data_IF_433008997457
#
_entry.id   IF_433008997457
#
_cell.length_a   1.000
_cell.length_b   1.000
_cell.length_c   1.000
_cell.angle_alpha   90.00
_cell.angle_beta   90.00
_cell.angle_gamma   90.00
#
_symmetry.space_group_name_H-M   'P 1'
#
loop_
_entity.id
_entity.type
_entity.pdbx_description
1 polymer ?
#
# COMPACT_ATOMS: atom_id res chain seq x y z
N UNK A 1 35.87 -69.39 4.25
CA UNK A 1 35.04 -68.77 5.37
C UNK A 1 34.80 -67.39 4.52
N UNK A 2 33.29 -67.78 4.23
CA UNK A 2 32.23 -67.24 3.67
C UNK A 2 31.16 -67.09 4.63
N UNK A 3 31.35 -65.05 4.72
CA UNK A 3 30.17 -64.65 5.32
C UNK A 3 29.26 -63.85 4.79
N UNK A 4 27.50 -64.82 4.49
CA UNK A 4 26.45 -64.00 4.26
C UNK A 4 26.10 -62.82 5.36
N UNK A 5 25.96 -61.46 4.99
CA UNK A 5 24.77 -60.32 5.47
C UNK A 5 23.11 -60.93 5.26
N UNK A 6 22.47 -61.24 6.11
CA UNK A 6 21.12 -61.19 6.26
C UNK A 6 20.20 -59.70 6.36
N UNK A 7 19.66 -59.26 5.39
CA UNK A 7 19.27 -58.30 5.59
C UNK A 7 17.94 -58.76 6.02
N UNK A 8 17.51 -57.78 7.44
CA UNK A 8 15.97 -58.13 8.28
C UNK A 8 15.13 -56.74 7.42
N UNK A 9 14.02 -56.67 7.10
CA UNK A 9 13.57 -55.83 6.49
C UNK A 9 12.33 -55.20 7.90
N UNK A 10 12.67 -54.29 8.69
CA UNK A 10 12.04 -53.74 9.73
C UNK A 10 10.06 -53.19 9.21
N UNK A 11 9.26 -53.72 9.13
CA UNK A 11 8.23 -53.16 8.99
C UNK A 11 7.59 -52.24 10.19
N UNK A 12 7.27 -50.86 10.39
CA UNK A 12 6.77 -50.05 11.26
C UNK A 12 5.38 -50.15 11.16
N UNK A 13 4.90 -50.86 12.90
CA UNK A 13 3.97 -50.52 13.64
C UNK A 13 2.87 -49.94 13.64
N UNK A 14 1.81 -49.67 13.50
CA UNK A 14 0.12 -49.07 13.96
C UNK A 14 0.44 -47.80 15.10
N UNK A 15 0.27 -46.35 14.60
CA UNK A 15 -0.29 -45.61 15.78
C UNK A 15 -1.81 -45.23 15.41
N UNK A 16 -3.08 -45.99 16.01
CA UNK A 16 -3.71 -45.49 16.27
C UNK A 16 -4.05 -44.43 16.87
N UNK A 17 -3.77 -43.32 16.33
CA UNK A 17 -4.42 -41.77 17.21
C UNK A 17 -5.76 -41.44 17.19
N UNK A 18 -7.01 -41.90 17.82
CA UNK A 18 -7.66 -41.40 18.34
C UNK A 18 -7.87 -39.85 17.92
N UNK A 19 -9.12 -39.51 16.88
CA UNK A 19 -9.90 -38.74 17.01
C UNK A 19 -10.80 -38.12 18.33
N UNK A 20 -10.09 -37.15 19.10
CA UNK A 20 -11.26 -37.12 20.29
C UNK A 20 -11.40 -35.61 19.96
N UNK A 21 -12.89 -35.11 19.26
CA UNK A 21 -13.25 -34.25 18.95
C UNK A 21 -13.47 -33.60 19.92
N UNK A 22 -12.84 -32.60 20.88
CA UNK A 22 -12.99 -32.01 21.67
C UNK A 22 -13.94 -30.62 21.12
N UNK A 23 -15.32 -30.92 21.38
CA UNK A 23 -16.17 -29.44 21.17
C UNK A 23 -15.95 -28.27 21.81
N UNK A 24 -15.33 -27.64 20.87
CA UNK A 24 -15.74 -26.15 21.60
C UNK A 24 -16.20 -25.41 21.31
N UNK A 25 -17.10 -25.25 22.32
CA UNK A 25 -18.01 -24.25 22.46
C UNK A 25 -18.00 -22.89 22.23
N UNK A 26 -18.21 -22.25 21.01
CA UNK A 26 -18.03 -21.09 21.01
C UNK A 26 -19.13 -20.54 21.76
N UNK A 27 -18.42 -19.97 22.54
CA UNK A 27 -19.13 -18.54 23.33
C UNK A 27 -18.98 -17.66 22.42
N UNK A 28 -20.16 -17.35 21.78
CA UNK A 28 -20.46 -15.78 21.11
C UNK A 28 -19.79 -14.59 22.27
N UNK A 29 -18.75 -14.36 22.16
CA UNK A 29 -18.28 -13.10 22.65
C UNK A 29 -18.85 -12.05 21.90
N UNK A 30 -19.63 -11.48 22.48
CA UNK A 30 -20.10 -10.11 21.91
C UNK A 30 -18.80 -9.07 22.47
N UNK A 31 -18.75 -8.23 20.77
CA UNK A 31 -17.42 -7.40 21.05
C UNK A 31 -18.09 -5.97 21.82
N UNK A 32 -18.43 -5.95 23.04
CA UNK A 32 -18.48 -4.73 23.58
C UNK A 32 -17.88 -3.60 22.95
N UNK A 33 -18.47 -2.74 22.41
CA UNK A 33 -17.67 -1.56 21.71
C UNK A 33 -16.95 -0.38 22.93
N UNK A 34 -15.97 -0.95 23.29
CA UNK A 34 -15.04 0.28 23.91
C UNK A 34 -14.62 1.45 23.00
N UNK A 35 -15.71 2.14 22.73
CA UNK A 35 -15.15 3.55 22.26
C UNK A 35 -13.68 4.13 22.84
N UNK A 36 -12.81 3.88 21.69
CA UNK A 36 -11.74 4.55 22.29
C UNK A 36 -11.88 6.11 21.70
N UNK A 37 -11.98 7.13 22.59
CA UNK A 37 -12.11 8.83 22.96
C UNK A 37 -10.73 9.13 22.67
N UNK A 38 -10.07 9.28 21.57
CA UNK A 38 -9.00 9.46 21.47
C UNK A 38 -8.42 11.05 21.48
N UNK A 39 -7.91 11.75 22.43
CA UNK A 39 -8.01 13.18 22.73
C UNK A 39 -6.52 13.81 22.59
N UNK A 40 -6.39 13.88 21.42
CA UNK A 40 -4.86 14.37 20.78
C UNK A 40 -5.03 15.67 21.84
N UNK A 41 -4.16 16.33 22.90
CA UNK A 41 -3.69 17.68 22.88
C UNK A 41 -2.75 18.10 21.95
N UNK A 42 -2.70 18.78 21.49
CA UNK A 42 -2.12 20.09 20.62
C UNK A 42 -2.32 20.98 21.93
N UNK A 43 -1.04 21.89 22.16
CA UNK A 43 -1.09 22.91 22.70
C UNK A 43 0.45 23.18 22.13
N UNK A 44 -0.26 24.47 21.17
CA UNK A 44 0.50 24.96 20.03
C UNK A 44 0.04 26.09 19.68
N UNK A 45 0.17 27.72 20.66
CA UNK A 45 0.07 28.98 20.43
C UNK A 45 -0.69 29.12 18.68
N UNK A 46 -1.87 29.39 18.29
CA UNK A 46 -2.41 29.66 17.37
C UNK A 46 -2.29 31.70 17.75
N UNK A 47 -1.79 32.19 17.37
CA UNK A 47 -1.63 33.48 16.43
C UNK A 47 -2.79 33.87 16.06
N UNK A 48 -4.24 34.73 16.00
CA UNK A 48 -5.13 34.99 14.96
C UNK A 48 -4.95 36.15 14.20
N UNK A 49 -4.97 35.55 12.88
CA UNK A 49 -5.09 36.21 12.06
C UNK A 49 -6.63 36.02 11.28
N UNK A 50 -7.02 37.11 11.65
CA UNK A 50 -8.82 36.92 11.30
C UNK A 50 -8.68 37.12 9.97
N UNK A 51 -9.30 36.55 8.50
CA UNK A 51 -9.84 36.84 7.51
C UNK A 51 -11.13 36.69 7.38
N UNK A 52 -11.61 37.46 7.53
CA UNK A 52 -13.03 37.49 6.47
C UNK A 52 -13.47 36.84 5.35
N UNK A 53 -14.22 36.06 4.42
CA UNK A 53 -15.04 36.20 3.67
C UNK A 53 -16.10 35.95 3.60
N UNK A 54 -16.52 36.93 2.85
CA UNK A 54 -18.02 37.16 2.77
C UNK A 54 -19.50 36.24 2.25
N UNK A 55 -20.17 35.77 2.54
CA UNK A 55 -21.27 35.55 1.96
C UNK A 55 -21.91 36.12 0.84
N UNK A 56 -21.83 35.71 -0.58
CA UNK A 56 -22.88 35.83 -1.47
C UNK A 56 -23.52 34.96 -2.24
N UNK A 57 -24.91 34.97 -2.06
CA UNK A 57 -25.90 34.66 -2.71
C UNK A 57 -26.03 35.26 -4.15
N UNK A 58 -26.41 34.72 -4.75
CA UNK A 58 -27.12 34.63 -6.18
C UNK A 58 -27.22 32.98 -7.14
N UNK A 59 -28.52 32.87 -7.21
CA UNK A 59 -29.76 33.38 -7.58
C UNK A 59 -29.93 33.83 -8.86
N UNK A 60 -29.99 33.36 -9.98
CA UNK A 60 -30.73 33.37 -10.99
C UNK A 60 -30.17 33.20 -12.42
N UNK A 61 -31.42 32.34 -12.88
CA UNK A 61 -31.82 32.53 -14.31
C UNK A 61 -30.96 32.58 -15.44
N UNK A 62 -31.37 32.31 -16.68
CA UNK A 62 -32.20 31.51 -17.64
C UNK A 62 -31.41 31.15 -19.20
N UNK A 63 -32.34 30.39 -19.77
CA UNK A 63 -31.73 30.58 -21.34
C UNK A 63 -30.30 30.30 -21.91
N UNK A 64 -30.10 30.01 -23.19
CA UNK A 64 -30.84 29.30 -24.30
C UNK A 64 -29.52 28.58 -24.92
N UNK A 65 -30.10 27.97 -26.22
CA UNK A 65 -29.35 27.65 -27.36
C UNK A 65 -28.28 27.18 -27.44
N UNK A 66 -27.85 26.18 -28.42
CA UNK A 66 -28.17 25.69 -29.99
C UNK A 66 -27.41 25.22 -30.11
N UNK A 67 -27.85 24.01 -31.24
CA UNK A 67 -26.55 23.65 -32.06
C UNK A 67 -25.38 22.98 -32.68
N UNK A 68 -25.45 21.24 -32.41
CA UNK A 68 -24.62 20.93 -33.61
C UNK A 68 -24.44 19.69 -33.56
N UNK A 69 -25.84 18.92 -34.14
CA UNK A 69 -25.66 18.71 -35.89
C UNK A 69 -24.17 18.25 -35.70
N UNK A 70 -23.66 17.24 -35.79
CA UNK A 70 -23.23 15.95 -36.49
C UNK A 70 -23.91 14.52 -37.34
N UNK A 71 -24.13 15.07 -38.21
CA UNK A 71 -24.70 13.82 -39.21
C UNK A 71 -23.62 12.73 -39.77
N UNK A 72 -24.14 12.08 -39.65
CA UNK A 72 -23.18 10.69 -40.11
C UNK A 72 -24.14 9.62 -40.51
N UNK A 73 -24.38 9.45 -41.92
CA UNK A 73 -23.97 8.45 -43.09
C UNK A 73 -24.78 7.06 -42.66
N UNK A 74 -26.28 6.92 -43.05
CA UNK A 74 -26.72 6.06 -43.99
C UNK A 74 -25.99 5.50 -44.96
N UNK A 75 -25.21 4.30 -45.18
CA UNK A 75 -24.51 3.83 -45.91
C UNK A 75 -25.47 1.97 -46.03
N UNK A 76 -26.61 2.11 -46.82
CA UNK A 76 -27.37 1.44 -47.62
C UNK A 76 -26.23 0.28 -48.30
N UNK A 77 -25.82 -0.96 -47.66
CA UNK A 77 -25.41 -1.70 -48.41
C UNK A 77 -26.14 -2.79 -48.59
N UNK A 78 -26.73 -2.75 -49.85
CA UNK A 78 -27.80 -3.81 -50.27
C UNK A 78 -26.76 -4.91 -50.88
N UNK A 79 -26.34 -6.07 -50.17
CA UNK A 79 -26.27 -7.39 -50.74
C UNK A 79 -27.42 -8.24 -50.71
N UNK A 80 -28.11 -8.15 -52.15
CA UNK A 80 -28.98 -9.21 -52.60
C UNK A 80 -28.57 -10.79 -52.10
N UNK A 81 -29.16 -11.47 -51.21
CA UNK A 81 -28.96 -13.04 -51.29
C UNK A 81 -30.01 -13.61 -52.19
N UNK A 82 -29.24 -14.81 -53.19
CA UNK A 82 -30.40 -14.85 -53.48
C UNK A 82 -31.25 -15.99 -52.81
N UNK A 83 -32.94 -15.57 -53.28
CA UNK A 83 -33.97 -16.44 -52.80
C UNK A 83 -33.33 -17.84 -53.38
N UNK A 84 -33.26 -18.75 -52.41
CA UNK A 84 -33.26 -20.27 -52.62
C UNK A 84 -34.75 -20.87 -52.55
N UNK A 85 -35.54 -21.22 -53.23
CA UNK A 85 -36.85 -21.74 -53.05
C UNK A 85 -36.67 -23.10 -52.56
N UNK A 86 -37.31 -22.65 -51.21
CA UNK A 86 -37.68 -24.03 -50.48
C UNK A 86 -38.79 -23.76 -49.92
N UNK A 87 -39.69 -24.66 -51.15
CA UNK A 87 -40.82 -25.31 -50.87
C UNK A 87 -40.82 -26.09 -49.58
N UNK A 88 -40.48 -25.30 -48.29
CA UNK A 88 -41.02 -26.31 -47.00
C UNK A 88 -42.35 -26.50 -47.46
N UNK A 89 -43.21 -27.68 -46.68
CA UNK A 89 -44.50 -28.09 -46.73
C UNK A 89 -44.65 -27.32 -45.40
N UNK A 90 -45.69 -26.63 -46.44
CA UNK A 90 -46.43 -26.11 -44.86
C UNK A 90 -47.34 -26.95 -43.98
N UNK A 91 -46.82 -27.98 -43.38
CA UNK A 91 -47.33 -28.54 -42.36
C UNK A 91 -48.51 -27.59 -41.50
N UNK A 92 -49.64 -27.63 -41.87
CA UNK A 92 -51.09 -26.96 -41.44
C UNK A 92 -50.57 -27.18 -39.80
N UNK A 93 -50.37 -25.79 -39.62
CA UNK A 93 -50.19 -25.52 -38.11
C UNK A 93 -51.67 -25.74 -37.44
N UNK A 94 -51.46 -26.53 -36.36
CA UNK A 94 -52.81 -27.17 -35.62
C UNK A 94 -53.58 -25.67 -35.52
N UNK A 95 -54.98 -25.41 -35.91
CA UNK A 95 -55.88 -24.50 -35.98
C UNK A 95 -55.44 -23.98 -34.32
N UNK A 96 -55.82 -22.53 -34.40
CA UNK A 96 -55.27 -22.30 -32.64
C UNK A 96 -56.61 -22.26 -32.02
N UNK A 97 -57.65 -22.55 -32.78
CA UNK A 97 -59.19 -22.90 -32.09
C UNK A 97 -59.67 -23.94 -31.73
N UNK A 98 -58.75 -25.01 -32.26
CA UNK A 98 -59.09 -26.64 -31.55
C UNK A 98 -58.53 -26.96 -30.46
N UNK A 99 -57.40 -26.32 -29.86
CA UNK A 99 -56.50 -26.41 -28.84
C UNK A 99 -57.19 -26.87 -27.63
N UNK A 100 -57.34 -27.62 -27.12
CA UNK A 100 -58.68 -28.79 -25.76
C UNK A 100 -58.63 -27.39 -25.11
N UNK A 101 -56.85 -27.03 -24.65
CA UNK A 101 -56.98 -26.46 -22.89
C UNK A 101 -57.37 -24.85 -23.34
N UNK A 102 -57.41 -24.25 -24.31
CA UNK A 102 -57.71 -23.16 -24.42
C UNK A 102 -59.65 -23.10 -24.88
N UNK A 103 -59.70 -24.24 -25.26
CA UNK A 103 -61.56 -24.53 -25.24
C UNK A 103 -62.03 -24.39 -23.55
N UNK A 104 -61.44 -25.40 -23.10
CA UNK A 104 -61.94 -25.53 -21.69
C UNK A 104 -61.26 -24.09 -21.06
N UNK A 105 -60.43 -23.46 -21.17
CA UNK A 105 -60.21 -22.11 -20.28
C UNK A 105 -61.68 -21.15 -20.74
N UNK A 106 -61.91 -21.27 -22.05
CA UNK A 106 -63.01 -20.36 -22.57
C UNK A 106 -64.55 -21.02 -21.88
N UNK A 107 -64.69 -22.06 -21.94
CA UNK A 107 -65.94 -22.48 -21.65
C UNK A 107 -65.77 -21.99 -20.06
N UNK A 108 -64.33 -22.15 -19.23
CA UNK A 108 -64.82 -21.73 -17.96
C UNK A 108 -64.52 -20.09 -17.60
N UNK A 109 -64.67 -18.95 -18.52
CA UNK A 109 -64.25 -17.85 -17.89
C UNK A 109 -65.30 -16.63 -18.90
N UNK A 110 -66.18 -17.54 -20.11
CA UNK A 110 -66.89 -16.62 -20.37
C UNK A 110 -68.42 -16.71 -20.24
N UNK A 111 -68.54 -17.04 -18.89
CA UNK A 111 -69.85 -17.15 -18.43
C UNK A 111 -69.91 -16.01 -16.60
N UNK A 112 -68.93 -15.80 -16.35
CA UNK A 112 -68.27 -15.25 -15.83
C UNK A 112 -68.28 -13.36 -15.31
N UNK A 113 -68.74 -13.04 -14.76
CA UNK A 113 -69.13 -11.53 -14.65
C UNK A 113 -67.52 -10.55 -14.60
N UNK A 114 -66.74 -11.59 -13.75
CA UNK A 114 -65.18 -10.88 -13.59
C UNK A 114 -63.98 -11.71 -13.09
N UNK A 115 -63.79 -12.57 -14.42
CA UNK A 115 -62.80 -13.72 -14.80
C UNK A 115 -61.38 -13.86 -13.90
N UNK A 116 -61.20 -14.48 -12.87
CA UNK A 116 -59.82 -13.79 -12.40
C UNK A 116 -58.87 -14.97 -13.26
N UNK A 117 -56.95 -14.67 -13.67
CA UNK A 117 -56.35 -15.36 -13.85
C UNK A 117 -55.22 -15.36 -13.30
N UNK A 118 -55.77 -15.64 -11.85
CA UNK A 118 -54.30 -15.58 -10.85
C UNK A 118 -53.84 -16.98 -10.80
N UNK A 119 -54.42 -17.94 -11.41
CA UNK A 119 -53.78 -19.26 -11.35
C UNK A 119 -53.20 -20.28 -12.61
N UNK A 120 -53.47 -19.44 -13.65
CA UNK A 120 -52.69 -19.46 -14.82
C UNK A 120 -51.36 -19.26 -15.29
N UNK A 121 -50.57 -20.07 -16.36
CA UNK A 121 -49.17 -19.57 -16.72
C UNK A 121 -49.44 -18.27 -17.43
N UNK A 122 -48.16 -17.34 -17.09
CA UNK A 122 -48.50 -16.23 -18.03
C UNK A 122 -48.13 -16.64 -19.35
N UNK A 123 -47.32 -17.87 -19.87
CA UNK A 123 -47.13 -18.57 -21.43
C UNK A 123 -48.30 -18.70 -22.19
N UNK A 124 -49.37 -19.66 -21.08
CA UNK A 124 -50.29 -19.77 -21.03
C UNK A 124 -51.72 -18.91 -21.47
N UNK A 125 -51.58 -17.91 -20.99
CA UNK A 125 -52.27 -16.55 -21.20
C UNK A 125 -51.57 -15.54 -22.36
N UNK A 126 -50.42 -16.28 -23.21
CA UNK A 126 -50.35 -14.77 -24.81
C UNK A 126 -50.93 -16.09 -25.22
N UNK A 127 -51.11 -17.55 -25.31
CA UNK A 127 -51.51 -18.42 -26.06
C UNK A 127 -52.97 -18.20 -26.42
N UNK A 128 -53.55 -18.13 -25.14
CA UNK A 128 -55.09 -18.24 -24.95
C UNK A 128 -55.92 -16.67 -25.39
N UNK A 129 -54.92 -15.58 -25.04
CA UNK A 129 -54.94 -14.24 -25.98
C UNK A 129 -54.87 -14.49 -27.33
N UNK A 130 -53.86 -15.34 -28.02
CA UNK A 130 -54.64 -15.45 -30.00
C UNK A 130 -55.44 -16.20 -29.87
N UNK A 131 -55.74 -17.49 -28.94
CA UNK A 131 -56.97 -18.20 -29.31
C UNK A 131 -58.57 -17.31 -29.01
N UNK A 132 -58.71 -16.27 -28.17
CA UNK A 132 -59.55 -15.28 -27.95
C UNK A 132 -60.11 -14.66 -29.19
N UNK A 133 -58.62 -14.54 -29.42
CA UNK A 133 -58.70 -13.31 -30.88
C UNK A 133 -59.28 -14.21 -32.40
N UNK A 134 -58.67 -15.38 -32.73
CA UNK A 134 -59.42 -16.26 -33.38
C UNK A 134 -60.71 -16.54 -33.18
N UNK A 135 -61.31 -16.73 -31.82
CA UNK A 135 -62.98 -17.07 -31.80
C UNK A 135 -63.63 -15.94 -31.86
N UNK A 136 -62.70 -14.75 -31.23
CA UNK A 136 -63.99 -13.59 -31.66
C UNK A 136 -64.16 -13.49 -33.02
N UNK A 137 -63.44 -13.35 -34.11
CA UNK A 137 -63.27 -13.50 -35.92
C UNK A 137 -64.09 -14.78 -36.25
N UNK A 138 -64.59 -15.88 -35.73
CA UNK A 138 -64.87 -17.14 -36.16
C UNK A 138 -66.48 -17.19 -35.23
N UNK A 139 -66.53 -16.02 -34.87
CA UNK A 139 -68.46 -15.90 -34.22
C UNK A 139 -68.42 -15.21 -34.83
N UNK A 140 -67.70 -13.74 -35.31
CA UNK A 140 -68.26 -12.69 -36.40
C UNK A 140 -68.22 -13.28 -37.54
N UNK A 141 -67.39 -14.37 -38.01
CA UNK A 141 -68.17 -15.13 -39.40
C UNK A 141 -69.47 -15.89 -38.98
N UNK A 142 -69.46 -16.19 -38.22
CA UNK A 142 -71.01 -16.62 -37.89
C UNK A 142 -72.34 -16.48 -37.35
N UNK A 143 -72.43 -14.82 -37.58
CA UNK A 143 -72.84 -13.86 -36.89
C UNK A 143 -73.35 -13.89 -35.53
N UNK A 144 -72.55 -14.57 -35.06
CA UNK A 144 -72.73 -14.68 -33.24
C UNK A 144 -72.18 -13.69 -32.79
N UNK A 145 -73.31 -12.51 -32.60
CA UNK A 145 -72.13 -11.38 -32.31
C UNK A 145 -72.37 -11.13 -30.88
N UNK A 146 -73.21 -12.05 -30.12
CA UNK A 146 -73.42 -11.76 -28.16
C UNK A 146 -72.09 -12.56 -27.43
N UNK A 147 -71.99 -13.68 -27.98
CA UNK A 147 -70.32 -14.50 -27.86
C UNK A 147 -69.38 -13.84 -28.42
N UNK A 148 -69.32 -12.78 -29.31
CA UNK A 148 -68.32 -12.47 -30.14
C UNK A 148 -68.06 -11.20 -29.05
N UNK A 149 -68.85 -10.30 -28.62
CA UNK A 149 -68.43 -9.28 -27.73
C UNK A 149 -68.31 -9.80 -26.43
N UNK A 150 -68.85 -10.99 -25.97
CA UNK A 150 -68.39 -11.33 -24.92
C UNK A 150 -66.33 -11.92 -25.10
N UNK A 151 -66.55 -12.70 -26.23
CA UNK A 151 -65.17 -13.09 -26.44
C UNK A 151 -64.36 -11.93 -26.28
N UNK A 152 -64.31 -10.88 -26.85
CA UNK A 152 -63.98 -9.61 -27.33
C UNK A 152 -63.60 -9.27 -25.72
N UNK A 153 -64.50 -8.61 -24.54
CA UNK A 153 -63.82 -8.25 -23.33
C UNK A 153 -63.43 -9.27 -22.99
N UNK A 154 -63.67 -10.45 -22.67
CA UNK A 154 -62.40 -11.56 -21.93
C UNK A 154 -60.81 -11.52 -22.72
N UNK A 155 -60.78 -11.02 -24.12
CA UNK A 155 -59.90 -10.83 -24.46
C UNK A 155 -59.06 -9.56 -24.04
N UNK A 156 -59.84 -8.57 -23.97
CA UNK A 156 -59.26 -6.89 -23.37
C UNK A 156 -58.78 -7.53 -21.61
N UNK A 157 -59.54 -8.15 -20.94
CA UNK A 157 -59.47 -8.55 -19.70
C UNK A 157 -57.95 -8.87 -19.57
N UNK A 158 -57.42 -10.17 -20.46
CA UNK A 158 -56.15 -11.06 -20.47
C UNK A 158 -54.82 -10.32 -20.90
N UNK A 159 -55.34 -9.11 -21.64
CA UNK A 159 -54.14 -8.34 -22.11
C UNK A 159 -54.38 -7.36 -21.66
N UNK A 160 -54.97 -7.06 -20.47
CA UNK A 160 -54.97 -6.04 -19.56
C UNK A 160 -54.16 -6.94 -18.31
N UNK A 161 -54.43 -8.26 -18.30
CA UNK A 161 -53.16 -8.29 -16.96
C UNK A 161 -52.18 -9.26 -17.33
N UNK A 162 -51.86 -9.24 -18.78
CA UNK A 162 -50.35 -9.75 -19.17
C UNK A 162 -49.79 -8.03 -19.11
N UNK A 163 -50.55 -7.16 -19.49
CA UNK A 163 -49.53 -5.72 -18.98
C UNK A 163 -49.25 -5.74 -17.52
N UNK A 164 -50.52 -6.09 -16.93
CA UNK A 164 -50.26 -5.81 -15.54
C UNK A 164 -48.95 -6.90 -14.85
N UNK A 165 -49.24 -8.17 -14.82
CA UNK A 165 -47.98 -8.93 -14.72
C UNK A 165 -46.58 -8.20 -15.53
N UNK A 166 -46.46 -7.81 -16.74
CA UNK A 166 -45.06 -7.09 -17.46
C UNK A 166 -44.82 -6.07 -16.59
N UNK A 167 -45.45 -5.42 -16.55
CA UNK A 167 -45.13 -3.94 -15.94
C UNK A 167 -44.84 -4.29 -14.33
N UNK A 168 -45.23 -5.23 -13.93
CA UNK A 168 -44.79 -5.31 -12.45
C UNK A 168 -43.14 -6.02 -12.22
N UNK A 169 -43.24 -7.09 -13.48
CA UNK A 169 -41.75 -7.86 -13.44
C UNK A 169 -41.00 -6.52 -13.88
N UNK A 170 -41.19 -5.50 -14.66
CA UNK A 170 -40.27 -4.87 -15.23
C UNK A 170 -39.50 -3.73 -14.34
N UNK A 171 -41.08 -3.30 -13.75
CA UNK A 171 -40.78 -2.72 -12.17
C UNK A 171 -39.50 -3.02 -11.07
N UNK A 172 -39.71 -4.52 -10.48
CA UNK A 172 -38.81 -5.11 -9.93
C UNK A 172 -37.60 -5.35 -10.55
N UNK A 173 -37.32 -5.37 -11.95
CA UNK A 173 -35.82 -5.57 -12.43
C UNK A 173 -35.47 -4.31 -12.35
N UNK A 174 -36.25 -3.18 -12.86
CA UNK A 174 -34.81 -1.51 -12.79
C UNK A 174 -34.63 -1.41 -11.13
N UNK A 175 -35.86 -1.77 -10.64
CA UNK A 175 -35.70 -1.58 -9.18
C UNK A 175 -34.42 -2.34 -8.74
N UNK A 176 -34.31 -3.14 -8.89
CA UNK A 176 -32.66 -4.33 -8.46
C UNK A 176 -31.34 -3.29 -9.30
N UNK A 177 -31.57 -3.21 -10.77
CA UNK A 177 -30.44 -2.72 -11.26
C UNK A 177 -30.36 -1.65 -10.74
N UNK A 178 -31.05 -0.31 -10.38
CA UNK A 178 -30.75 1.04 -9.40
C UNK A 178 -30.11 0.63 -8.34
N UNK A 179 -31.03 -0.05 -7.40
CA UNK A 179 -29.84 -0.92 -6.24
C UNK A 179 -28.72 -1.31 -6.64
N UNK A 180 -28.35 -2.17 -7.27
CA UNK A 180 -27.10 -2.57 -7.37
C UNK A 180 -26.05 -1.87 -7.65
N UNK A 181 -26.77 -0.68 -8.81
CA UNK A 181 -25.69 0.51 -9.37
C UNK A 181 -25.21 1.28 -7.97
N UNK A 182 -26.47 1.39 -7.00
CA UNK A 182 -25.69 2.20 -6.06
C UNK A 182 -25.29 1.54 -4.92
N UNK A 183 -25.28 0.27 -4.92
CA UNK A 183 -24.24 -0.42 -3.91
C UNK A 183 -22.65 -0.39 -4.49
N UNK A 184 -22.42 -0.66 -5.70
CA UNK A 184 -21.44 -0.52 -6.82
C UNK A 184 -20.76 1.26 -6.53
N UNK A 185 -21.32 2.21 -6.58
CA UNK A 185 -21.21 3.53 -6.47
C UNK A 185 -20.63 3.60 -5.22
N UNK A 186 -20.99 3.09 -4.06
CA UNK A 186 -20.66 2.80 -2.71
C UNK A 186 -19.51 2.59 -2.50
N UNK A 187 -19.04 1.07 -2.97
CA UNK A 187 -18.45 0.44 -3.02
C UNK A 187 -16.47 1.25 -3.29
N UNK A 188 -16.84 1.91 -4.47
CA UNK A 188 -16.32 2.70 -5.18
C UNK A 188 -15.60 3.77 -4.37
N UNK A 189 -16.64 4.39 -4.13
CA UNK A 189 -16.39 5.62 -2.79
C UNK A 189 -15.82 5.12 -2.00
N UNK A 190 -16.03 4.00 -0.89
CA UNK A 190 -14.99 3.31 -0.16
C UNK A 190 -13.36 3.10 -0.70
N UNK A 191 -13.67 2.54 -1.59
CA UNK A 191 -12.05 2.36 -2.17
C UNK A 191 -11.66 3.73 -2.52
N UNK A 192 -11.83 4.57 -2.96
CA UNK A 192 -11.50 5.98 -3.12
C UNK A 192 -10.82 6.81 -1.84
N UNK A 193 -11.61 6.49 -0.94
CA UNK A 193 -11.41 6.93 0.68
C UNK A 193 -10.26 6.38 1.47
N UNK A 194 -10.42 4.59 1.29
CA UNK A 194 -9.15 3.72 1.59
C UNK A 194 -8.04 4.33 1.19
N UNK A 195 -8.03 4.73 -0.43
CA UNK A 195 -6.89 4.70 -1.00
C UNK A 195 -5.96 6.25 -1.06
N UNK A 196 -7.30 7.42 -0.69
CA UNK A 196 -6.99 8.59 0.08
C UNK A 196 -6.00 8.33 1.03
N UNK A 197 -7.02 7.66 2.22
CA UNK A 197 -5.88 7.97 3.56
C UNK A 197 -4.60 7.22 3.48
N UNK A 198 -4.45 5.97 2.61
CA UNK A 198 -3.04 5.10 2.76
C UNK A 198 -2.34 6.53 1.76
N UNK A 199 -2.70 7.23 0.95
CA UNK A 199 -1.80 8.71 0.46
C UNK A 199 -1.43 9.69 1.28
N UNK A 200 -2.45 9.74 2.30
CA UNK A 200 -2.08 10.41 3.34
C UNK A 200 -1.61 10.00 4.02
N UNK A 201 -1.51 8.61 4.36
CA UNK A 201 -0.21 8.02 5.35
C UNK A 201 0.84 7.73 5.08
N UNK A 202 0.89 7.59 3.83
CA UNK A 202 2.75 7.90 3.26
C UNK A 202 3.38 9.22 3.72
N UNK A 203 1.93 10.13 2.83
CA UNK A 203 3.33 11.78 3.32
C UNK A 203 3.21 11.85 4.98
N UNK A 204 2.68 11.33 5.77
CA UNK A 204 2.59 11.63 6.93
C UNK A 204 4.25 10.62 7.76
N UNK A 205 4.24 9.58 7.10
CA UNK A 205 5.68 8.82 7.08
C UNK A 205 6.92 9.52 6.63
N UNK A 206 6.42 9.69 5.28
CA UNK A 206 7.81 10.67 4.58
C UNK A 206 7.96 12.10 5.26
N UNK A 207 7.07 12.63 6.12
CA UNK A 207 7.28 13.92 6.67
C UNK A 207 8.15 13.43 8.08
N UNK A 208 7.54 12.42 8.10
CA UNK A 208 8.27 12.08 9.80
C UNK A 208 9.79 11.84 9.97
N UNK A 209 10.32 10.86 8.35
CA UNK A 209 11.52 10.06 7.98
C UNK A 209 12.50 11.69 7.48
N UNK A 210 11.98 12.86 7.20
CA UNK A 210 12.26 14.09 6.88
C UNK A 210 12.99 14.73 8.14
N UNK A 211 12.08 15.04 8.97
CA UNK A 211 12.29 15.28 10.25
C UNK A 211 13.12 14.53 11.05
N UNK A 212 13.06 13.29 11.08
CA UNK A 212 14.27 12.51 11.86
C UNK A 212 15.41 12.77 11.25
N UNK A 213 15.85 13.03 9.85
CA UNK A 213 17.04 12.56 9.61
C UNK A 213 17.41 14.01 9.64
N UNK A 214 17.04 15.26 10.11
CA UNK A 214 17.18 16.78 10.17
C UNK A 214 17.39 16.45 11.58
N UNK A 215 16.80 15.75 12.71
CA UNK A 215 17.48 15.34 13.87
C UNK A 215 18.71 14.91 14.45
N UNK A 216 18.69 14.04 13.28
CA UNK A 216 20.33 13.35 13.39
C UNK A 216 20.91 14.47 13.07
N UNK A 217 20.92 15.06 11.80
CA UNK A 217 21.94 15.99 11.36
C UNK A 217 22.12 17.15 12.56
N UNK A 218 21.03 17.66 13.05
CA UNK A 218 21.03 18.61 14.24
C UNK A 218 21.84 17.64 14.99
N UNK A 219 21.70 16.82 15.57
CA UNK A 219 22.54 16.55 16.55
C UNK A 219 24.04 16.06 16.24
N UNK A 220 24.23 15.66 14.97
CA UNK A 220 25.99 15.13 14.60
C UNK A 220 26.18 17.10 14.54
N UNK A 221 25.46 17.77 13.90
CA UNK A 221 26.71 19.22 14.15
C UNK A 221 26.28 19.91 15.12
N UNK A 222 25.32 19.45 16.43
CA UNK A 222 25.77 19.90 17.52
C UNK A 222 26.90 19.03 18.69
N UNK A 223 27.17 17.65 18.69
CA UNK A 223 28.02 17.13 19.11
C UNK A 223 29.40 17.37 19.09
N UNK A 224 29.64 18.22 18.29
CA UNK A 224 31.57 18.72 17.96
C UNK A 224 31.19 19.89 18.92
N UNK A 225 30.60 20.81 19.34
CA UNK A 225 30.97 21.64 19.72
C UNK A 225 30.81 21.82 21.16
N UNK A 226 29.99 21.69 22.15
CA UNK A 226 29.78 21.38 23.43
C UNK A 226 30.32 20.47 24.21
N UNK A 227 29.86 18.92 23.64
CA UNK A 227 30.11 17.91 23.93
C UNK A 227 31.45 17.59 24.31
N UNK A 228 32.24 18.19 23.44
CA UNK A 228 33.81 17.76 23.02
C UNK A 228 34.36 17.81 24.34
N UNK A 229 34.34 19.56 24.39
CA UNK A 229 34.36 20.09 25.57
C UNK A 229 34.34 19.21 27.05
N UNK A 230 33.63 18.83 27.28
CA UNK A 230 32.94 18.56 28.48
C UNK A 230 33.94 17.00 28.86
N UNK A 231 34.67 16.26 27.63
CA UNK A 231 35.74 15.10 28.02
C UNK A 231 37.00 15.88 27.55
N UNK A 232 37.29 16.49 27.11
CA UNK A 232 38.63 17.71 27.30
C UNK A 232 38.93 18.02 28.85
N UNK A 233 38.64 17.25 30.22
CA UNK A 233 39.50 17.77 31.20
C UNK A 233 40.63 17.36 31.76
N UNK A 234 41.95 18.32 32.02
CA UNK A 234 42.88 17.25 32.33
C UNK A 234 42.95 16.50 33.59
N UNK A 235 43.26 15.53 34.17
CA UNK A 235 43.17 14.92 35.45
C UNK A 235 43.91 16.17 36.11
N UNK A 236 43.65 16.17 37.68
CA UNK A 236 44.48 16.65 39.03
C UNK A 236 45.77 16.39 38.85
N UNK A 237 46.21 15.37 38.74
CA UNK A 237 47.35 15.02 38.69
C UNK A 237 48.32 15.13 37.31
N UNK A 238 47.98 14.97 36.48
CA UNK A 238 48.37 15.60 34.99
C UNK A 238 48.39 17.40 35.27
N UNK A 239 48.07 17.75 36.03
CA UNK A 239 48.25 19.56 35.97
C UNK A 239 49.00 19.51 37.57
N UNK A 240 49.49 19.02 38.40
CA UNK A 240 50.22 19.09 39.35
C UNK A 240 51.95 18.61 38.47
N UNK A 241 52.06 17.33 38.11
CA UNK A 241 53.38 16.89 37.09
C UNK A 241 53.51 18.45 35.95
N UNK A 242 52.98 19.13 35.50
CA UNK A 242 53.03 20.31 34.81
C UNK A 242 53.48 21.42 35.48
N UNK A 243 53.08 21.51 36.87
CA UNK A 243 53.08 22.51 37.58
C UNK A 243 54.81 22.30 38.09
N UNK A 244 54.85 20.88 38.60
CA UNK A 244 56.09 20.59 38.69
C UNK A 244 57.30 20.58 37.87
N UNK A 245 56.64 20.47 36.95
CA UNK A 245 57.84 20.68 35.50
C UNK A 245 57.91 22.06 35.34
N UNK A 246 57.03 22.73 35.26
CA UNK A 246 57.37 24.58 35.21
C UNK A 246 58.08 24.85 36.89
N UNK A 247 57.97 24.04 37.64
CA UNK A 247 58.71 24.75 38.87
C UNK A 247 60.23 24.34 38.58
N UNK A 248 61.20 23.10 38.27
CA UNK A 248 62.23 22.98 38.54
C UNK A 248 62.74 23.26 37.62
N UNK A 249 61.82 23.71 36.23
CA UNK A 249 62.47 24.25 35.02
C UNK A 249 63.17 25.86 35.16
N UNK A 250 62.21 26.54 36.15
CA UNK A 250 62.79 28.03 36.65
C UNK A 250 63.86 27.51 37.82
N UNK A 251 63.90 26.76 38.59
CA UNK A 251 64.82 26.51 39.61
C UNK A 251 66.43 25.82 38.94
N UNK A 252 65.96 26.16 37.16
CA UNK A 252 67.61 25.08 36.36
C UNK A 252 67.53 24.11 36.74
N UNK A 253 67.09 23.19 37.32
CA UNK A 253 67.33 21.64 37.71
C UNK A 253 66.76 21.06 36.30
N UNK A 254 67.47 21.08 35.07
CA UNK A 254 66.71 20.62 34.05
C UNK A 254 66.96 19.29 33.84
N UNK A 255 67.60 18.47 34.40
CA UNK A 255 67.63 17.04 33.82
C UNK A 255 66.13 16.14 34.81
N UNK A 256 65.70 16.88 36.12
CA UNK A 256 64.81 16.07 37.17
C UNK A 256 63.27 16.88 36.29
N UNK A 257 63.46 18.17 35.44
CA UNK A 257 62.40 18.69 34.96
C UNK A 257 62.35 17.94 33.63
N UNK A 258 63.03 17.25 32.75
CA UNK A 258 63.10 16.05 31.71
C UNK A 258 62.41 14.79 32.46
N UNK A 259 62.70 14.39 33.13
CA UNK A 259 62.10 13.15 33.98
C UNK A 259 60.50 13.18 34.01
N UNK A 260 60.13 14.71 34.90
CA UNK A 260 58.78 14.81 34.89
C UNK A 260 57.64 14.96 33.77
N UNK A 261 58.57 15.91 32.42
CA UNK A 261 57.95 16.03 31.32
C UNK A 261 57.41 14.85 30.51
N UNK A 262 58.81 13.87 30.70
CA UNK A 262 58.13 12.32 29.51
C UNK A 262 57.38 11.64 30.38
N UNK A 263 57.42 11.32 32.10
CA UNK A 263 55.99 11.50 32.81
C UNK A 263 54.74 11.95 32.25
N UNK A 264 54.76 13.14 32.37
CA UNK A 264 53.50 13.96 31.85
C UNK A 264 53.24 13.93 30.54
N UNK A 265 53.90 13.84 29.57
CA UNK A 265 53.66 13.34 28.48
C UNK A 265 52.95 11.51 28.08
N UNK A 266 53.45 11.00 28.92
CA UNK A 266 52.66 9.01 28.88
C UNK A 266 51.40 9.35 29.65
N UNK A 267 51.36 10.02 30.49
CA UNK A 267 50.18 10.47 31.35
C UNK A 267 48.70 10.94 30.52
N UNK A 268 49.59 12.58 29.53
CA UNK A 268 48.49 12.65 29.15
C UNK A 268 47.97 12.08 27.31
N UNK A 269 48.89 11.00 27.26
CA UNK A 269 48.62 10.58 25.74
C UNK A 269 48.05 9.48 26.55
N UNK A 270 47.78 8.80 28.01
CA UNK A 270 47.00 7.77 28.29
C UNK A 270 44.98 8.32 28.48
N UNK A 271 45.51 9.93 29.11
CA UNK A 271 44.35 10.34 29.58
C UNK A 271 43.32 10.78 28.31
N UNK A 272 44.08 11.06 26.92
CA UNK A 272 43.73 11.72 25.66
C UNK A 272 42.68 10.05 24.82
N UNK A 273 43.87 9.40 24.85
CA UNK A 273 43.35 8.05 24.37
C UNK A 273 41.71 7.54 25.11
N UNK A 274 42.09 8.02 26.74
CA UNK A 274 40.82 7.31 27.49
C UNK A 274 40.05 8.29 27.37
N UNK A 275 39.60 9.77 26.98
CA UNK A 275 38.69 10.73 26.83
C UNK A 275 38.48 10.66 25.28
N UNK A 276 39.13 10.32 24.45
CA UNK A 276 38.29 10.18 23.12
C UNK A 276 37.72 8.42 23.15
N UNK A 277 37.68 7.34 23.72
CA UNK A 277 37.68 6.28 24.12
C UNK A 277 35.51 6.43 24.72
N UNK A 278 35.89 7.37 25.72
CA UNK A 278 34.72 7.86 26.35
C UNK A 278 33.54 8.86 25.52
N UNK A 279 34.01 9.71 25.03
CA UNK A 279 33.41 10.44 23.75
C UNK A 279 32.50 9.33 22.83
N UNK A 280 33.69 8.60 22.44
CA UNK A 280 32.96 7.56 21.03
C UNK A 280 31.83 6.78 22.06
N UNK A 281 32.08 6.44 23.44
CA UNK A 281 31.11 5.71 23.85
C UNK A 281 29.49 6.46 23.83
N UNK A 282 30.05 7.34 24.72
CA UNK A 282 28.82 8.34 24.95
C UNK A 282 28.33 8.74 23.55
N UNK A 283 28.60 9.21 22.44
CA UNK A 283 28.07 9.54 21.12
C UNK A 283 27.28 8.24 20.56
N UNK A 284 27.80 7.28 20.55
CA UNK A 284 27.02 5.81 20.84
C UNK A 284 25.92 5.70 20.96
N UNK A 285 25.74 5.89 22.69
CA UNK A 285 24.49 5.84 23.74
C UNK A 285 23.61 6.88 23.30
N UNK A 286 24.31 8.17 23.13
CA UNK A 286 23.04 9.05 22.91
C UNK A 286 22.82 9.31 21.62
N UNK A 287 23.17 8.33 20.18
CA UNK A 287 22.49 8.10 18.77
C UNK A 287 21.58 6.93 19.00
N UNK A 288 21.72 6.24 20.05
CA UNK A 288 20.73 4.62 20.09
C UNK A 288 19.44 4.92 20.76
N UNK A 289 20.05 6.09 21.46
CA UNK A 289 18.47 6.55 21.91
C UNK A 289 17.68 7.56 21.58
N UNK A 290 18.26 8.32 20.77
CA UNK A 290 17.90 8.63 19.50
C UNK A 290 17.04 8.23 18.55
N UNK A 291 17.58 7.19 18.01
CA UNK A 291 17.09 6.07 17.12
C UNK A 291 15.97 4.99 17.62
N UNK A 292 15.87 5.18 19.13
CA UNK A 292 14.65 4.20 19.78
C UNK A 292 13.41 5.32 20.06
N UNK A 293 13.92 6.50 20.02
CA UNK A 293 12.76 7.55 20.19
C UNK A 293 12.35 7.71 18.96
N UNK A 294 13.26 7.91 17.79
CA UNK A 294 12.80 7.56 16.65
C UNK A 294 12.03 6.30 15.99
N UNK A 295 11.95 5.22 16.57
CA UNK A 295 11.34 3.82 16.12
C UNK A 295 9.39 4.03 17.07
N UNK A 296 9.86 4.20 18.12
CA UNK A 296 8.74 4.55 18.80
C UNK A 296 8.33 5.62 18.62
N UNK A 297 8.00 6.53 17.72
CA UNK A 297 7.64 7.54 16.94
C UNK A 297 6.90 6.85 16.15
N UNK A 298 7.60 6.20 14.94
CA UNK A 298 7.32 5.57 13.89
C UNK A 298 6.53 4.49 14.26
N UNK A 299 6.24 3.26 15.32
CA UNK A 299 5.69 2.54 15.73
C UNK A 299 4.36 2.85 16.49
N UNK A 300 4.17 4.38 16.89
CA UNK A 300 3.08 5.13 17.50
C UNK A 300 2.13 5.78 15.94
N UNK A 301 2.73 6.60 15.39
CA UNK A 301 2.35 6.74 14.05
C UNK A 301 1.72 5.40 13.20
N UNK A 302 2.26 4.69 13.52
CA UNK A 302 1.81 3.26 12.51
C UNK A 302 0.17 2.82 13.07
N UNK A 303 0.52 2.45 14.61
CA UNK A 303 -0.72 2.16 14.93
C UNK A 303 -2.25 3.20 14.86
N UNK A 304 -1.59 4.59 15.23
CA UNK A 304 -2.67 5.36 14.56
C UNK A 304 -3.40 5.67 13.46
N UNK A 305 -1.64 5.23 12.26
CA UNK A 305 -3.00 5.32 11.25
C UNK A 305 -3.74 3.71 11.28
N UNK A 306 -3.56 2.82 11.38
CA UNK A 306 -4.02 1.24 11.31
C UNK A 306 -5.33 1.23 12.34
N UNK A 307 -5.40 2.13 13.53
CA UNK A 307 -6.65 2.26 13.63
C UNK A 307 -7.30 3.53 13.11
N UNK A 308 -7.38 4.36 12.48
CA UNK A 308 -7.68 5.23 11.63
C UNK A 308 -8.52 4.47 10.56
N UNK A 309 -7.19 3.39 9.67
CA UNK A 309 -8.16 2.49 8.74
C UNK A 309 -8.93 1.58 9.55
N UNK A 310 -9.15 0.82 9.96
CA UNK A 310 -9.87 0.13 10.85
C UNK A 310 -11.48 0.85 11.42
N UNK A 311 -11.29 2.24 11.60
CA UNK A 311 -12.70 3.14 11.71
C UNK A 311 -13.26 2.77 9.97
N UNK A 312 -12.58 3.54 9.10
CA UNK A 312 -12.94 3.17 7.95
C UNK A 312 -13.65 2.24 7.70
N UNK A 313 -13.05 0.79 7.36
CA UNK A 313 -13.10 -0.29 7.50
C UNK A 313 -14.83 -1.04 8.61
N UNK A 314 -14.84 -0.68 9.47
CA UNK A 314 -16.17 -0.70 10.09
C UNK A 314 -16.87 -0.07 9.94
N UNK A 315 -16.82 1.35 9.19
CA UNK A 315 -18.23 2.06 8.92
C UNK A 315 -18.59 1.65 7.51
N UNK A 316 -17.84 1.19 6.29
CA UNK A 316 -18.03 0.50 5.33
C UNK A 316 -18.60 -1.00 5.50
N UNK A 317 -17.78 -1.55 6.57
CA UNK A 317 -18.86 -3.29 6.79
C UNK A 317 -20.74 -2.60 7.07
N UNK A 318 -20.52 -1.62 8.25
CA UNK A 318 -21.44 -1.21 8.95
C UNK A 318 -22.81 -1.01 8.00
N UNK A 319 -22.17 -0.24 7.05
CA UNK A 319 -22.98 0.25 5.60
C UNK A 319 -23.56 -0.93 4.65
N UNK A 320 -22.53 -1.59 4.62
CA UNK A 320 -22.90 -3.28 3.81
C UNK A 320 -24.06 -3.82 4.41
N UNK A 321 -23.93 -3.96 5.98
CA UNK A 321 -24.79 -4.96 6.46
C UNK A 321 -26.26 -4.11 6.90
N UNK A 322 -25.96 -2.77 6.87
CA UNK A 322 -27.57 -1.72 6.54
C UNK A 322 -28.51 -2.42 4.94
N UNK A 323 -27.28 -2.26 4.08
CA UNK A 323 -27.84 -2.92 2.69
C UNK A 323 -28.77 -4.09 2.76
N UNK A 324 -27.76 -5.28 2.97
CA UNK A 324 -27.95 -6.50 3.10
C UNK A 324 -29.47 -6.45 3.83
N UNK A 325 -29.65 -5.79 5.20
CA UNK A 325 -30.83 -5.99 6.46
C UNK A 325 -31.79 -5.42 5.37
N UNK A 326 -31.34 -4.27 3.97
CA UNK A 326 -32.45 -3.59 3.34
C UNK A 326 -33.05 -4.50 2.57
N UNK A 327 -31.76 -5.45 2.14
CA UNK A 327 -32.46 -6.00 0.94
C UNK A 327 -33.66 -7.20 1.43
N UNK A 328 -32.77 -7.99 2.49
CA UNK A 328 -33.67 -8.62 3.48
C UNK A 328 -35.58 -8.49 3.84
N UNK A 329 -35.40 -6.82 4.68
CA UNK A 329 -36.77 -6.45 4.65
C UNK A 329 -37.74 -6.40 3.65
N UNK A 330 -37.30 -5.88 2.31
CA UNK A 330 -37.61 -5.93 1.57
C UNK A 330 -38.16 -7.11 0.69
N UNK A 331 -37.74 -8.31 1.01
CA UNK A 331 -37.83 -9.50 0.67
C UNK A 331 -38.64 -10.02 1.31
N UNK A 332 -38.96 -9.44 2.54
CA UNK A 332 -39.98 -9.92 3.47
C UNK A 332 -41.00 -9.44 3.73
N UNK A 333 -40.92 -8.17 3.77
CA UNK A 333 -42.32 -7.32 3.57
C UNK A 333 -43.23 -7.35 2.35
N UNK A 334 -42.37 -8.21 0.93
CA UNK A 334 -43.29 -8.53 0.17
C UNK A 334 -44.12 -9.71 0.72
N UNK A 335 -43.92 -10.47 1.57
CA UNK A 335 -44.21 -11.78 1.93
C UNK A 335 -45.44 -11.45 3.54
N UNK A 336 -45.08 -10.38 4.18
CA UNK A 336 -45.84 -10.63 5.52
C UNK A 336 -47.10 -9.18 5.83
N UNK A 337 -48.31 -9.54 6.18
CA UNK A 337 -48.79 -9.09 6.67
C UNK A 337 -48.90 -7.98 7.48
N UNK A 338 -49.55 -6.96 7.64
CA UNK A 338 -49.28 -5.62 8.88
C UNK A 338 -49.93 -6.38 10.37
N UNK A 339 -48.97 -6.62 11.43
CA UNK A 339 -49.45 -6.67 12.21
C UNK A 339 -48.78 -5.34 13.80
N UNK A 340 -49.95 -5.07 14.35
CA UNK A 340 -49.85 -4.16 15.22
C UNK A 340 -48.92 -3.82 16.80
N UNK A 341 -47.82 -3.36 17.07
CA UNK A 341 -47.05 -3.62 17.74
C UNK A 341 -47.19 -2.11 18.46
N UNK A 342 -47.34 -2.08 19.98
CA UNK A 342 -47.07 -0.96 21.02
C UNK A 342 -46.02 -0.82 21.62
N UNK A 343 -45.82 0.28 22.40
CA UNK A 343 -44.65 1.03 22.39
C UNK A 343 -43.76 1.01 24.11
N UNK A 344 -42.80 0.65 24.23
CA UNK A 344 -41.85 0.95 25.17
C UNK A 344 -40.76 1.57 25.32
N UNK A 345 -40.51 2.09 27.06
CA UNK A 345 -39.46 3.77 27.75
C UNK A 345 -38.42 3.22 27.59
N UNK A 346 -37.64 4.47 27.35
CA UNK A 346 -36.32 4.85 27.46
C UNK A 346 -35.92 4.56 29.03
N UNK A 347 -34.62 4.26 29.28
CA UNK A 347 -33.04 5.10 29.42
C UNK A 347 -32.87 5.93 30.30
N UNK A 348 -31.59 5.27 31.20
CA UNK A 348 -31.34 6.58 31.98
C UNK A 348 -29.53 6.77 32.08
N UNK A 349 -29.21 7.54 32.36
CA UNK A 349 -27.59 7.89 31.68
C UNK A 349 -26.42 8.37 33.00
N UNK A 350 -25.17 8.42 32.72
CA UNK A 350 -24.44 9.43 33.22
C UNK A 350 -23.28 8.90 34.69
N UNK A 351 -22.52 9.20 34.66
CA UNK A 351 -21.54 10.07 34.27
C UNK A 351 -19.93 9.98 35.03
N UNK A 352 -18.37 10.64 34.80
CA UNK A 352 -17.63 10.47 35.49
C UNK A 352 -17.17 11.44 35.99
N UNK A 353 -16.15 11.65 37.27
CA UNK A 353 -15.13 12.70 37.36
C UNK A 353 -13.62 11.93 37.58
N UNK A 354 -12.67 13.63 36.94
CA UNK A 354 -10.95 12.76 37.55
C UNK A 354 -10.19 13.81 38.43
N UNK A 355 -9.11 13.63 38.96
CA UNK A 355 -8.25 13.77 39.82
C UNK A 355 -7.06 15.02 39.05
N UNK A 356 -6.48 15.89 39.76
CA UNK A 356 -4.83 16.92 39.14
C UNK A 356 -3.66 16.14 39.40
N UNK A 357 -3.00 16.78 39.00
CA UNK A 357 -1.37 16.57 39.40
C UNK A 357 -0.77 17.59 39.38
N UNK A 358 0.73 17.26 40.19
CA UNK A 358 1.79 17.97 40.39
C UNK A 358 2.70 18.57 39.58
N UNK A 359 3.36 19.15 40.05
CA UNK A 359 5.06 19.93 39.57
C UNK A 359 6.28 19.66 40.17
N UNK A 360 7.06 19.60 39.72
CA UNK A 360 8.32 19.67 40.06
C UNK A 360 9.77 20.80 39.54
N UNK A 361 10.29 20.87 40.35
CA UNK A 361 12.00 21.66 39.83
C UNK A 361 13.19 21.54 39.85
N UNK A 362 13.60 22.36 39.16
CA UNK A 362 15.45 22.11 38.34
C UNK A 362 16.33 23.00 39.21
N UNK A 363 17.52 22.73 39.11
CA UNK A 363 18.72 23.00 39.06
C UNK A 363 20.40 22.08 38.41
N UNK A 364 21.29 23.43 38.85
CA UNK A 364 21.77 23.47 37.48
C UNK A 364 23.52 23.22 37.36
N UNK A 365 24.23 23.14 36.48
CA UNK A 365 25.71 22.64 36.50
C UNK A 365 26.86 23.60 35.50
N UNK A 366 27.59 23.99 36.01
CA UNK A 366 28.99 24.52 35.03
C UNK A 366 30.46 23.62 34.71
N UNK A 367 30.86 23.93 33.40
CA UNK A 367 32.03 23.39 33.45
C UNK A 367 33.11 24.52 32.19
N UNK A 368 34.23 23.78 32.91
CA UNK A 368 36.21 24.56 32.12
C UNK A 368 36.94 23.26 31.69
N UNK A 369 37.37 23.36 30.52
CA UNK A 369 37.47 22.49 29.58
C UNK A 369 39.32 22.17 28.68
N UNK A 370 39.58 21.30 28.66
CA UNK A 370 40.78 20.61 27.92
C UNK A 370 40.73 20.74 26.27
N UNK A 371 41.99 20.51 25.53
CA UNK A 371 41.90 20.52 24.51
C UNK A 371 41.10 19.85 23.18
N UNK A 372 41.19 20.34 21.90
CA UNK A 372 40.69 19.51 20.45
C UNK A 372 40.46 17.71 20.74
N UNK A 373 38.83 17.45 21.10
CA UNK A 373 38.90 15.43 20.38
C UNK A 373 38.53 15.79 19.19
N UNK A 374 38.88 14.87 18.94
CA UNK A 374 38.27 14.85 16.93
C UNK A 374 36.72 14.07 17.18
N UNK A 375 35.88 14.39 16.24
CA UNK A 375 34.27 14.02 16.03
C UNK A 375 34.48 12.28 15.84
N UNK A 376 33.51 11.42 16.49
CA UNK A 376 33.45 10.33 16.33
C UNK A 376 32.86 10.37 14.63
N UNK A 377 32.13 10.91 14.12
CA UNK A 377 32.01 11.21 12.65
C UNK A 377 33.30 11.23 11.57
N UNK A 378 34.48 11.84 11.89
CA UNK A 378 35.34 12.02 10.84
C UNK A 378 36.20 10.45 10.78
N UNK A 379 36.38 10.02 12.13
CA UNK A 379 36.83 8.77 12.26
C UNK A 379 36.53 7.79 11.08
N UNK A 380 34.80 7.45 11.37
CA UNK A 380 34.65 6.68 10.07
C UNK A 380 34.38 6.94 8.64
N UNK A 381 35.02 8.09 8.25
CA UNK A 381 35.21 8.57 7.24
C UNK A 381 36.61 8.61 6.88
N UNK A 382 37.86 8.92 7.90
CA UNK A 382 39.11 8.08 7.61
C UNK A 382 39.23 6.72 7.46
N UNK A 383 38.61 5.76 8.09
CA UNK A 383 38.49 4.50 7.94
C UNK A 383 38.18 3.98 6.58
N UNK A 384 37.27 4.59 6.71
CA UNK A 384 36.23 4.09 4.70
C UNK A 384 37.09 4.90 3.72
N UNK A 385 37.69 5.77 3.85
CA UNK A 385 38.51 6.08 2.51
C UNK A 385 40.38 5.80 2.80
N UNK A 386 40.90 5.17 3.90
CA UNK A 386 41.88 3.92 3.80
C UNK A 386 41.55 3.07 3.20
N UNK A 387 40.23 2.53 3.49
CA UNK A 387 39.88 1.10 3.15
C UNK A 387 39.66 1.44 1.54
N UNK A 388 39.02 1.81 1.40
CA UNK A 388 39.14 2.58 -0.33
C UNK A 388 40.36 2.68 -1.03
N UNK A 389 41.37 3.19 -0.22
CA UNK A 389 42.56 3.35 -0.49
C UNK A 389 43.49 1.81 -0.78
N UNK A 390 43.24 0.96 -0.02
CA UNK A 390 43.65 -0.23 0.18
C UNK A 390 43.27 -1.25 -0.98
N UNK A 391 41.93 -1.09 -0.96
CA UNK A 391 41.25 -1.68 -1.94
C UNK A 391 41.34 -1.47 -3.30
N UNK A 392 42.03 0.07 -3.61
CA UNK A 392 42.64 0.60 -5.15
C UNK A 392 44.08 0.23 -5.30
N UNK A 393 44.63 0.06 -4.07
CA UNK A 393 45.97 -0.27 -4.04
C UNK A 393 46.36 -1.56 -4.82
N UNK A 394 45.24 -2.54 -4.01
CA UNK A 394 45.09 -3.87 -4.06
C UNK A 394 44.77 -4.28 -5.59
N UNK A 395 43.74 -3.21 -6.19
CA UNK A 395 43.17 -3.46 -7.63
C UNK A 395 44.12 -3.04 -8.56
N UNK A 396 45.07 -2.18 -8.68
CA UNK A 396 46.05 -1.83 -8.95
C UNK A 396 47.43 -2.53 -9.05
N UNK A 397 47.76 -3.29 -7.59
CA UNK A 397 48.83 -4.75 -7.80
C UNK A 397 48.27 -5.70 -8.86
N UNK A 398 46.69 -5.72 -8.83
CA UNK A 398 46.53 -7.36 -9.27
C UNK A 398 46.21 -7.04 -11.35
N UNK A 399 46.57 -5.67 -11.45
CA UNK A 399 46.30 -5.13 -13.21
C UNK A 399 48.14 -5.18 -13.35
N UNK A 400 49.11 -4.64 -12.11
CA UNK A 400 50.05 -4.52 -12.84
C UNK A 400 50.44 -6.36 -12.82
N UNK A 401 50.07 -7.15 -12.32
CA UNK A 401 50.28 -8.46 -12.60
C UNK A 401 49.84 -8.90 -13.10
N UNK A 402 48.50 -8.88 -14.12
CA UNK A 402 48.58 -8.85 -15.58
C UNK A 402 48.82 -8.52 -16.53
N UNK A 403 49.53 -7.55 -16.64
CA UNK A 403 50.37 -6.64 -17.60
C UNK A 403 51.56 -7.61 -17.45
N UNK A 404 52.30 -7.74 -16.72
CA UNK A 404 53.04 -8.57 -16.30
C UNK A 404 53.30 -9.79 -17.08
N UNK A 405 51.93 -10.77 -16.82
CA UNK A 405 51.69 -11.76 -17.47
C UNK A 405 51.57 -11.70 -18.87
N UNK A 406 50.99 -10.88 -19.10
CA UNK A 406 50.72 -10.31 -20.64
C UNK A 406 52.11 -9.99 -21.32
N UNK A 407 52.70 -9.23 -20.81
CA UNK A 407 54.46 -9.42 -21.38
C UNK A 407 55.50 -10.05 -21.38
N UNK A 408 54.99 -11.23 -20.84
CA UNK A 408 55.95 -12.12 -20.78
C UNK A 408 55.37 -13.28 -21.66
N UNK A 409 54.11 -13.67 -22.18
CA UNK A 409 53.18 -14.20 -23.12
C UNK A 409 53.45 -13.85 -24.55
N UNK A 410 53.62 -11.90 -24.51
CA UNK A 410 54.33 -11.63 -25.80
C UNK A 410 55.67 -12.10 -26.41
N UNK A 411 56.78 -12.15 -25.21
CA UNK A 411 58.09 -12.53 -25.62
C UNK A 411 58.43 -13.67 -25.68
N UNK A 412 57.90 -14.63 -25.00
CA UNK A 412 57.95 -15.90 -25.71
C UNK A 412 57.22 -16.36 -26.95
N UNK A 413 56.57 -15.50 -27.81
CA UNK A 413 55.76 -15.83 -29.10
C UNK A 413 56.72 -15.28 -30.47
N UNK A 414 57.88 -15.08 -30.34
CA UNK A 414 58.74 -14.34 -31.45
C UNK A 414 59.90 -15.41 -31.91
N UNK A 415 59.40 -16.46 -32.65
CA UNK A 415 60.80 -17.43 -33.19
C UNK A 415 62.30 -16.40 -34.18
N UNK A 416 62.91 -16.65 -33.54
CA UNK A 416 63.73 -16.02 -34.06
C UNK A 416 64.02 -16.42 -35.49
N UNK A 417 64.03 -15.78 -36.49
CA UNK A 417 64.63 -15.73 -37.69
C UNK A 417 65.90 -14.92 -37.84
N UNK A 418 66.99 -15.85 -37.97
CA UNK A 418 68.28 -15.58 -38.21
C UNK A 418 67.98 -15.20 -39.23
N UNK A 419 68.71 -13.38 -39.73
CA UNK A 419 69.65 -13.12 -40.72
C UNK A 419 70.46 -12.14 -40.30
N UNK A 420 72.26 -12.73 -41.14
CA UNK A 420 72.84 -11.88 -40.56
C UNK A 420 73.26 -10.89 -41.57
N UNK A 421 74.67 -10.22 -41.21
CA UNK A 421 75.34 -9.27 -42.09
C UNK A 421 75.01 -7.94 -41.32
N UNK A 422 75.68 -7.30 -41.38
CA UNK A 422 77.19 -7.22 -41.46
C UNK A 422 77.72 -5.35 -40.22
N UNK A 423 78.80 -5.27 -39.47
CA UNK A 423 80.01 -4.46 -39.53
C UNK A 423 79.20 -2.97 -39.64
N UNK A 424 79.10 -2.24 -38.72
CA UNK A 424 80.16 -0.85 -38.72
C UNK A 424 80.15 0.23 -37.49
N UNK A 425 81.66 -0.02 -36.96
CA UNK A 425 81.75 1.37 -36.00
C UNK A 425 80.95 2.41 -35.80
N UNK A 426 81.19 3.21 -34.81
CA UNK A 426 81.52 4.34 -34.48
C UNK A 426 79.90 5.18 -33.54
N UNK A 427 79.98 6.17 -32.77
CA UNK A 427 81.09 7.05 -32.21
C UNK A 427 80.11 7.82 -31.26
N UNK A 428 80.62 8.76 -29.80
CA UNK A 428 80.04 10.18 -29.69
C UNK A 428 78.61 9.97 -29.50
N UNK A 429 78.22 9.67 -27.85
CA UNK A 429 78.17 11.68 -26.67
C UNK A 429 77.16 12.48 -27.06
N UNK A 430 76.86 13.18 -26.30
CA UNK A 430 75.98 13.92 -25.96
C UNK A 430 74.42 13.25 -25.41
N UNK A 431 74.15 13.81 -24.28
CA UNK A 431 74.02 15.19 -23.36
C UNK A 431 72.50 15.39 -23.95
N UNK A 432 71.82 16.16 -23.20
CA UNK A 432 70.95 17.31 -23.16
C UNK A 432 68.97 16.95 -23.39
N UNK A 433 68.41 17.55 -22.42
CA UNK A 433 67.42 18.21 -22.73
C UNK A 433 66.27 17.97 -23.67
N UNK A 434 65.17 17.81 -23.03
CA UNK A 434 63.62 18.39 -22.83
C UNK A 434 62.32 17.54 -22.42
N UNK A 435 62.02 18.26 -21.30
CA UNK A 435 61.21 19.16 -21.40
C UNK A 435 59.31 18.35 -21.49
N UNK A 436 58.82 19.27 -20.56
CA UNK A 436 57.67 18.30 -20.53
C UNK A 436 55.84 18.60 -21.59
N UNK A 437 55.54 17.24 -22.28
CA UNK A 437 54.34 17.55 -23.31
C UNK A 437 53.21 17.80 -22.46
N UNK A 438 52.27 19.16 -22.82
CA UNK A 438 51.07 18.80 -22.60
C UNK A 438 50.45 18.38 -23.58
N UNK A 439 49.47 17.82 -22.74
CA UNK A 439 48.01 17.38 -23.72
C UNK A 439 46.94 16.91 -22.67
N UNK A 440 46.07 17.88 -22.69
CA UNK A 440 45.01 17.90 -23.73
C UNK A 440 43.91 17.35 -22.89
N UNK A 441 42.70 18.44 -22.64
CA UNK A 441 41.76 18.14 -21.52
C UNK A 441 40.34 17.55 -22.59
N UNK A 442 40.00 16.58 -22.87
CA UNK A 442 39.06 16.05 -23.36
C UNK A 442 37.76 15.81 -22.47
N UNK A 443 36.60 16.47 -22.45
CA UNK A 443 35.24 16.88 -21.46
C UNK A 443 34.53 16.07 -22.21
N UNK A 444 35.00 14.43 -21.99
CA UNK A 444 33.70 13.36 -22.80
C UNK A 444 32.36 13.47 -21.67
N UNK A 445 31.36 14.18 -21.59
CA UNK A 445 30.18 14.47 -20.64
C UNK A 445 29.15 12.88 -21.65
N UNK A 446 29.07 11.93 -20.37
CA UNK A 446 28.59 10.57 -20.13
C UNK A 446 27.39 11.05 -19.46
N UNK A 447 26.16 11.04 -19.99
CA UNK A 447 24.88 10.76 -19.85
C UNK A 447 24.57 9.90 -18.77
N UNK A 448 24.20 8.68 -17.68
CA UNK A 448 23.85 8.20 -17.21
C UNK A 448 22.35 7.51 -17.80
N UNK A 449 22.90 5.90 -17.89
CA UNK A 449 22.03 5.47 -18.33
C UNK A 449 21.06 5.33 -17.34
N UNK A 450 20.02 5.48 -17.65
CA UNK A 450 18.67 4.46 -16.47
C UNK A 450 18.55 3.47 -17.03
N UNK A 451 18.95 2.76 -15.44
CA UNK A 451 18.69 1.53 -15.80
C UNK A 451 17.80 1.05 -14.90
N UNK A 452 16.45 0.53 -15.41
CA UNK A 452 15.00 -0.43 -14.91
C UNK A 452 15.48 -0.99 -13.77
N UNK A 453 15.63 -0.93 -12.45
CA UNK A 453 15.83 -1.25 -11.35
C UNK A 453 14.68 -2.57 -10.63
N UNK A 454 14.25 -3.19 -11.26
CA UNK A 454 13.21 -4.74 -10.96
C UNK A 454 13.52 -5.03 -9.87
N UNK A 455 12.91 -4.78 -8.47
CA UNK A 455 13.16 -4.93 -7.10
C UNK A 455 12.50 -6.23 -6.83
N UNK A 456 12.87 -7.33 -6.72
CA UNK A 456 12.16 -8.47 -6.46
C UNK A 456 12.39 -8.61 -5.10
N UNK A 457 12.18 -8.54 -3.80
CA UNK A 457 12.12 -8.95 -2.70
C UNK A 457 11.70 -9.93 -2.59
N UNK A 458 12.60 -10.83 -1.80
CA UNK A 458 12.33 -12.62 -1.63
C UNK A 458 11.58 -12.34 -0.22
N UNK A 459 10.72 -12.98 0.13
CA UNK A 459 9.88 -12.96 1.22
C UNK A 459 10.34 -14.61 1.86
N UNK A 460 10.91 -14.03 3.21
CA UNK A 460 11.72 -15.14 4.09
C UNK A 460 10.90 -15.24 5.11
N UNK A 461 10.17 -16.67 5.57
CA UNK A 461 9.54 -17.10 6.25
C UNK A 461 10.14 -17.18 7.39
N UNK A 462 10.03 -16.91 8.73
CA UNK A 462 10.90 -17.34 10.01
C UNK A 462 9.59 -18.27 10.54
N UNK A 463 10.65 -19.82 10.69
CA UNK A 463 10.64 -20.41 11.94
C UNK A 463 9.54 -20.89 12.44
N UNK A 464 9.38 -22.24 12.88
CA UNK A 464 8.63 -23.25 13.62
C UNK A 464 10.19 -23.55 14.63
N UNK A 465 10.25 -22.96 15.69
CA UNK A 465 11.12 -23.87 16.99
C UNK A 465 10.26 -24.02 18.04
#
# INVERSE_FOLDING_TARGET
MSRSRNVRHSMPAELLASNKLTAKRYRFFHPYEQKYRSSASLTGNQIRIYSSTPTSNKRSQLESEDSQRSQASTAKSSQRSPQKNQQEQKKQLPSILEDEQCIEARNKYMGQENPTFEEEDPEFLKVFVEHMKAYTLDCASKEQYEEGNQANILTQNLIEKLHSIKNSYQKSEDEKIEYQKKADAQKEKWKQELDEYDQQTQERLKALEEKQQEEIDKFNNGWDEDTMRKYRKPSGQLLNLWRMEKFLAKQKQFEEAERIHGEAERMSAAEQKQAQANVEKDYKMKLDKLEKKHQQEKEKLFKECEAGKNVIITRQSKEEMQLLNRETVVNFKSQEAPRKNSPQKECGTRDLQKKKYSQPSVSFQFPTTLPPLNPPVQQKNKEENNEKKEDKEEQKKEQEKDNQQKEKQENEGEPKKSSSSSSSSSSSSSSAENSPRKSEKSSSRSEPEMKDEETATPEQNPDEK
#
